data_IF_268315958754
#
_entry.id   IF_268315958754
#
_cell.length_a   1.000
_cell.length_b   1.000
_cell.length_c   1.000
_cell.angle_alpha   90.00
_cell.angle_beta   90.00
_cell.angle_gamma   90.00
#
_symmetry.space_group_name_H-M   'P 1'
#
loop_
_entity.id
_entity.type
_entity.pdbx_description
1 polymer ?
#
# COMPACT_ATOMS: atom_id res chain seq x y z
N UNK A 1 21.15 26.78 -59.56
CA UNK A 1 20.63 27.09 -60.63
C UNK A 1 19.04 26.75 -61.15
N UNK A 2 18.30 27.44 -61.08
CA UNK A 2 16.76 27.67 -60.92
C UNK A 2 16.24 27.20 -59.62
N UNK A 3 15.55 27.97 -58.64
CA UNK A 3 14.80 29.25 -59.37
C UNK A 3 13.45 28.97 -59.07
N UNK A 4 12.18 29.80 -58.79
CA UNK A 4 11.18 30.07 -58.83
C UNK A 4 10.69 30.67 -58.29
N UNK A 5 9.69 31.93 -57.93
CA UNK A 5 9.55 32.07 -56.41
C UNK A 5 8.26 32.55 -56.01
N UNK A 6 7.85 33.24 -54.77
CA UNK A 6 6.88 33.91 -54.25
C UNK A 6 5.36 34.07 -54.53
N UNK A 7 4.39 33.95 -53.65
CA UNK A 7 3.56 35.31 -53.73
C UNK A 7 2.92 35.51 -52.36
N UNK A 8 3.31 36.37 -51.60
CA UNK A 8 3.05 37.16 -50.11
C UNK A 8 1.52 37.33 -50.43
N UNK A 9 0.28 37.53 -49.57
CA UNK A 9 -0.64 38.43 -49.12
C UNK A 9 -0.72 38.51 -47.64
N UNK A 10 -0.69 39.16 -47.07
CA UNK A 10 -1.79 40.16 -45.62
C UNK A 10 -2.65 40.63 -45.85
N UNK A 11 -3.88 40.87 -45.50
CA UNK A 11 -4.25 42.40 -44.99
C UNK A 11 -4.98 41.80 -43.60
N UNK A 12 -4.62 42.95 -42.82
CA UNK A 12 -6.07 43.95 -41.86
C UNK A 12 -6.89 43.31 -41.19
N UNK A 13 -6.64 43.64 -39.51
CA UNK A 13 -7.55 43.79 -38.89
C UNK A 13 -9.30 44.24 -39.17
N UNK A 14 -9.88 44.04 -38.35
CA UNK A 14 -10.81 44.83 -37.29
C UNK A 14 -10.75 44.85 -36.15
N UNK A 15 -11.30 45.43 -35.01
CA UNK A 15 -11.64 45.34 -33.70
C UNK A 15 -12.93 46.33 -33.95
N UNK A 16 -13.65 45.90 -33.19
CA UNK A 16 -15.43 46.62 -32.69
C UNK A 16 -15.53 45.81 -30.94
N UNK A 17 -14.82 46.71 -30.55
CA UNK A 17 -15.98 46.32 -28.81
C UNK A 17 -17.52 47.40 -28.78
N UNK A 18 -18.20 46.43 -27.93
CA UNK A 18 -19.72 47.70 -27.67
C UNK A 18 -19.75 46.81 -26.09
N UNK A 19 -19.42 48.14 -24.83
CA UNK A 19 -20.22 48.10 -24.10
C UNK A 19 -21.65 48.29 -23.68
N UNK A 20 -22.16 47.76 -22.79
CA UNK A 20 -22.66 48.28 -21.66
C UNK A 20 -23.85 47.07 -20.87
N UNK A 21 -23.57 47.43 -18.99
CA UNK A 21 -23.90 48.18 -18.55
C UNK A 21 -23.77 46.64 -16.92
N UNK A 22 -23.53 47.54 -16.16
CA UNK A 22 -23.58 47.70 -14.74
C UNK A 22 -24.33 46.07 -13.95
N UNK A 23 -23.39 46.38 -12.64
CA UNK A 23 -23.35 45.39 -12.01
C UNK A 23 -22.56 45.14 -10.40
N UNK A 24 -21.88 46.29 -10.20
CA UNK A 24 -21.56 46.27 -9.11
C UNK A 24 -21.77 45.88 -7.72
N UNK A 25 -21.79 44.48 -7.20
CA UNK A 25 -21.71 43.89 -5.87
C UNK A 25 -20.24 43.84 -5.55
N UNK A 26 -19.03 44.48 -5.03
CA UNK A 26 -18.11 43.98 -4.16
C UNK A 26 -18.39 43.44 -2.42
N UNK A 27 -18.06 42.23 -2.69
CA UNK A 27 -17.98 40.86 -1.76
C UNK A 27 -16.42 40.79 -1.92
N UNK A 28 -15.71 41.45 -1.39
CA UNK A 28 -14.23 41.29 -0.76
C UNK A 28 -13.83 40.23 -0.25
N UNK A 29 -13.63 39.02 -0.67
CA UNK A 29 -13.36 37.28 -0.43
C UNK A 29 -11.81 38.39 -0.71
N UNK A 30 -11.12 38.12 0.61
CA UNK A 30 -9.56 38.01 1.15
C UNK A 30 -9.42 36.00 0.77
N UNK A 31 -9.64 35.55 -0.07
CA UNK A 31 -9.04 34.06 -0.96
C UNK A 31 -7.51 34.40 -0.33
N UNK A 32 -7.03 34.07 0.71
CA UNK A 32 -5.50 33.73 0.80
C UNK A 32 -5.38 32.58 -0.25
N UNK A 33 -4.48 32.68 -0.83
CA UNK A 33 -4.25 31.42 -1.86
C UNK A 33 -2.95 30.69 -1.30
N UNK A 34 -3.69 29.66 -0.21
CA UNK A 34 -3.31 28.39 0.03
C UNK A 34 -2.57 27.70 -0.98
N UNK A 35 -2.42 27.77 -1.31
CA UNK A 35 -1.41 26.55 -2.72
C UNK A 35 0.28 27.12 -3.50
N UNK A 36 0.99 26.76 -2.42
CA UNK A 36 2.15 26.33 -3.05
C UNK A 36 1.64 25.70 -4.71
N UNK A 37 2.06 25.83 -5.99
CA UNK A 37 2.44 25.36 -6.90
C UNK A 37 3.01 23.94 -7.16
N UNK A 38 1.89 23.50 -7.65
CA UNK A 38 2.19 22.02 -7.70
C UNK A 38 3.34 21.22 -7.80
N UNK A 39 3.79 20.12 -6.77
CA UNK A 39 5.35 19.66 -7.30
C UNK A 39 5.33 19.79 -9.13
N UNK A 40 6.96 19.84 -9.34
CA UNK A 40 7.81 19.84 -10.72
C UNK A 40 7.07 18.10 -11.42
N UNK A 41 7.20 17.77 -12.61
CA UNK A 41 6.83 16.68 -12.65
C UNK A 41 7.69 15.79 -12.41
N UNK A 42 9.10 16.36 -12.47
CA UNK A 42 10.26 15.39 -12.16
C UNK A 42 10.39 15.23 -10.55
N UNK A 43 9.29 16.20 -9.60
CA UNK A 43 9.23 16.18 -7.94
C UNK A 43 8.03 14.77 -7.99
N UNK A 44 7.41 15.14 -8.40
CA UNK A 44 6.14 13.90 -8.41
C UNK A 44 6.35 12.60 -8.58
N UNK A 45 7.62 12.33 -9.68
CA UNK A 45 7.71 11.29 -10.15
C UNK A 45 8.77 10.71 -9.26
N UNK A 46 10.18 11.58 -8.39
CA UNK A 46 11.09 11.26 -7.36
C UNK A 46 9.91 10.38 -6.46
N UNK A 47 8.59 11.21 -6.31
CA UNK A 47 7.74 10.98 -4.94
C UNK A 47 7.28 9.64 -5.03
N UNK A 48 6.78 9.55 -6.34
CA UNK A 48 6.09 8.00 -7.01
C UNK A 48 7.77 7.30 -6.42
N UNK A 49 8.83 7.32 -7.07
CA UNK A 49 9.85 6.28 -6.35
C UNK A 49 10.10 6.08 -5.24
N UNK A 50 9.95 6.84 -4.20
CA UNK A 50 9.84 7.00 -2.97
C UNK A 50 8.88 6.19 -2.17
N UNK A 51 7.71 6.10 -2.69
CA UNK A 51 6.00 5.75 -2.41
C UNK A 51 6.53 4.46 -2.99
N UNK A 52 6.98 3.75 -3.66
CA UNK A 52 7.70 2.76 -4.31
C UNK A 52 8.48 1.74 -3.25
N UNK A 53 9.54 2.16 -2.87
CA UNK A 53 10.74 2.01 -1.71
C UNK A 53 9.35 1.66 -0.57
N UNK A 54 8.40 2.59 -0.28
CA UNK A 54 7.84 2.19 0.74
C UNK A 54 7.01 1.25 0.97
N UNK A 55 6.37 0.88 -0.08
CA UNK A 55 5.42 -0.24 -1.05
C UNK A 55 6.07 -1.64 -0.25
N UNK A 56 7.72 -1.59 -1.38
CA UNK A 56 8.43 -2.54 -0.52
C UNK A 56 9.10 -2.94 0.78
N UNK A 57 9.12 -1.89 1.57
CA UNK A 57 9.58 -2.07 2.38
C UNK A 57 7.64 -2.13 3.95
N UNK A 58 6.65 -1.77 3.35
CA UNK A 58 5.62 -1.65 3.78
C UNK A 58 5.46 -0.90 4.84
N UNK A 59 6.40 0.39 4.88
CA UNK A 59 6.93 1.12 6.24
C UNK A 59 6.81 2.47 5.26
N UNK A 60 6.95 3.76 6.65
CA UNK A 60 8.01 5.09 6.16
C UNK A 60 9.02 5.00 5.94
N UNK A 61 9.61 5.92 4.87
CA UNK A 61 10.96 5.95 4.94
C UNK A 61 11.79 6.66 6.06
N UNK A 62 11.36 7.44 6.76
CA UNK A 62 11.62 7.98 8.35
C UNK A 62 11.62 6.69 9.62
N UNK A 63 10.70 5.75 8.91
CA UNK A 63 11.04 4.89 10.22
C UNK A 63 11.81 3.44 9.37
N UNK A 64 12.42 3.56 8.60
CA UNK A 64 13.47 2.27 7.90
C UNK A 64 14.43 2.58 8.84
N UNK A 65 15.76 1.49 8.81
CA UNK A 65 16.92 1.83 9.32
C UNK A 65 17.72 1.96 8.11
N UNK A 66 18.77 3.45 8.30
CA UNK A 66 18.92 3.73 7.44
C UNK A 66 20.42 3.01 7.08
N UNK A 67 21.04 2.08 8.01
CA UNK A 67 22.39 1.39 7.93
C UNK A 67 21.86 -0.16 7.80
N UNK A 68 20.12 -0.84 7.78
CA UNK A 68 20.23 -2.28 7.64
C UNK A 68 18.77 -2.83 7.16
N UNK A 69 18.50 -1.33 6.53
CA UNK A 69 16.91 -1.96 5.86
C UNK A 69 17.11 -2.66 4.34
N UNK A 70 18.24 -2.91 4.08
CA UNK A 70 18.62 -3.68 3.00
C UNK A 70 19.61 -4.62 3.47
N UNK A 71 19.55 -5.32 4.47
CA UNK A 71 20.27 -6.52 5.15
C UNK A 71 20.20 -7.63 4.27
N UNK A 72 19.01 -8.18 3.70
CA UNK A 72 18.68 -9.06 3.10
C UNK A 72 18.78 -9.18 2.04
N UNK A 73 19.11 -8.05 1.10
CA UNK A 73 19.53 -7.85 -0.41
C UNK A 73 20.49 -9.08 -0.88
N UNK A 74 21.78 -9.52 0.00
CA UNK A 74 22.43 -10.26 -0.47
C UNK A 74 21.71 -11.72 -0.30
N UNK A 75 20.83 -11.75 -0.05
CA UNK A 75 19.74 -13.63 -0.29
C UNK A 75 18.92 -13.60 -1.16
N UNK A 76 18.96 -12.14 -2.26
CA UNK A 76 17.84 -12.39 -2.96
C UNK A 76 17.37 -13.52 -3.88
N UNK A 77 16.49 -14.40 -4.49
CA UNK A 77 16.61 -15.36 -5.24
C UNK A 77 16.57 -14.79 -6.25
N UNK A 78 17.49 -15.72 -7.16
CA UNK A 78 17.69 -15.55 -8.74
C UNK A 78 15.98 -15.78 -9.43
N UNK A 79 16.38 -14.63 -11.00
CA UNK A 79 14.87 -15.41 -11.81
C UNK A 79 13.60 -14.44 -11.43
N UNK A 80 12.82 -14.02 -12.71
CA UNK A 80 12.21 -12.94 -12.53
C UNK A 80 10.48 -13.04 -11.36
N UNK A 81 10.16 -12.44 -10.75
CA UNK A 81 9.16 -12.22 -10.16
C UNK A 81 8.02 -13.19 -10.56
N UNK A 82 7.59 -13.73 -10.24
CA UNK A 82 5.79 -14.21 -10.57
C UNK A 82 4.67 -14.04 -9.78
N UNK A 83 3.65 -13.93 -10.40
CA UNK A 83 2.43 -14.25 -9.98
C UNK A 83 2.10 -15.86 -9.73
N UNK A 84 0.93 -16.02 -9.09
CA UNK A 84 0.60 -17.55 -8.34
C UNK A 84 -0.41 -17.55 -8.75
N UNK A 85 -0.80 -18.18 -10.43
CA UNK A 85 -1.72 -17.99 -11.36
C UNK A 85 -3.31 -19.02 -10.29
N UNK A 86 -4.07 -18.38 -9.83
CA UNK A 86 -5.81 -18.54 -9.03
C UNK A 86 -5.04 -18.22 -7.36
N UNK A 87 -3.88 -17.51 -7.31
CA UNK A 87 -3.94 -16.90 -6.16
C UNK A 87 -3.40 -17.69 -4.83
N UNK A 88 -2.29 -17.16 -4.02
CA UNK A 88 -1.56 -17.68 -2.97
C UNK A 88 -2.30 -18.81 -2.04
N UNK A 89 -3.76 -18.57 -1.69
CA UNK A 89 -4.74 -19.61 -0.65
C UNK A 89 -4.55 -20.97 -1.32
N UNK A 90 -4.37 -20.97 -2.46
CA UNK A 90 -4.19 -22.60 -3.15
C UNK A 90 -3.03 -23.20 -2.77
N UNK A 91 -1.84 -22.93 -2.29
CA UNK A 91 -0.52 -23.29 -1.71
C UNK A 91 -1.21 -23.63 -0.16
N UNK A 92 -1.73 -22.84 0.31
CA UNK A 92 -1.80 -22.86 2.19
C UNK A 92 -3.33 -23.68 2.20
N UNK A 93 -4.38 -23.94 1.32
CA UNK A 93 -5.04 -25.13 1.56
C UNK A 93 -4.53 -26.26 1.26
N UNK A 94 -3.40 -27.01 0.16
CA UNK A 94 -2.95 -27.51 0.09
C UNK A 94 -2.29 -28.19 1.29
N UNK A 95 -1.24 -27.60 1.76
CA UNK A 95 -0.39 -27.06 3.01
C UNK A 95 -1.27 -28.10 4.20
N UNK A 96 -2.45 -27.32 3.94
CA UNK A 96 -3.42 -27.92 5.48
C UNK A 96 -3.88 -29.43 5.08
N UNK A 97 -3.79 -29.97 4.02
CA UNK A 97 -4.79 -30.99 3.63
C UNK A 97 -3.96 -32.06 4.83
N UNK A 98 -5.47 -32.56 5.55
CA UNK A 98 -4.90 -33.68 6.49
C UNK A 98 -4.78 -32.94 7.88
N UNK A 99 -4.50 -31.81 8.40
CA UNK A 99 -4.33 -31.19 9.39
C UNK A 99 -5.31 -31.07 10.44
N UNK A 100 -5.31 -31.48 11.68
CA UNK A 100 -6.57 -30.71 12.55
C UNK A 100 -6.17 -29.36 12.63
N UNK A 101 -6.68 -28.55 12.33
CA UNK A 101 -6.90 -27.11 12.35
C UNK A 101 -8.47 -26.62 12.91
N UNK A 102 -7.94 -25.78 14.14
CA UNK A 102 -8.91 -25.53 15.05
C UNK A 102 -9.56 -23.87 14.55
N UNK A 103 -10.62 -23.36 13.89
CA UNK A 103 -10.61 -21.77 13.90
C UNK A 103 -11.51 -21.73 14.90
N UNK A 104 -11.39 -20.33 15.13
CA UNK A 104 -12.63 -19.53 16.24
C UNK A 104 -11.96 -19.73 17.54
N UNK A 105 -10.68 -20.09 17.80
CA UNK A 105 -9.94 -20.74 18.64
C UNK A 105 -9.15 -19.59 19.21
N UNK A 106 -9.27 -18.67 19.06
CA UNK A 106 -8.24 -17.32 19.77
C UNK A 106 -7.22 -17.52 20.63
N UNK A 107 -6.36 -17.62 20.78
CA UNK A 107 -5.38 -18.06 21.97
C UNK A 107 -5.50 -16.53 22.89
N UNK A 108 -5.68 -16.68 23.91
CA UNK A 108 -5.85 -15.72 24.71
C UNK A 108 -4.09 -15.43 26.05
N UNK A 109 -4.06 -16.52 26.61
CA UNK A 109 -2.87 -17.14 27.25
C UNK A 109 -2.29 -18.46 26.86
N UNK A 110 -0.81 -18.12 27.24
CA UNK A 110 0.00 -19.35 26.43
C UNK A 110 1.12 -19.41 28.35
N UNK A 111 0.50 -20.43 28.83
CA UNK A 111 1.41 -21.45 29.58
C UNK A 111 2.06 -22.15 29.65
N UNK A 112 3.28 -21.92 30.13
CA UNK A 112 4.67 -23.36 29.53
C UNK A 112 5.50 -23.56 31.05
N UNK A 113 6.13 -24.94 31.05
CA UNK A 113 6.95 -24.64 32.16
C UNK A 113 7.75 -26.53 31.65
N UNK A 114 8.30 -26.47 32.33
CA UNK A 114 8.38 -28.27 32.75
C UNK A 114 7.88 -29.42 32.43
N UNK A 115 6.94 -29.01 32.66
CA UNK A 115 5.36 -30.03 32.64
C UNK A 115 4.66 -29.75 30.92
N UNK A 116 5.61 -29.01 30.11
CA UNK A 116 4.86 -28.59 28.64
C UNK A 116 4.47 -27.13 28.59
N UNK A 117 2.82 -27.11 28.01
CA UNK A 117 2.44 -25.97 27.74
C UNK A 117 0.97 -26.21 27.40
N UNK A 118 0.28 -25.36 27.95
CA UNK A 118 -1.39 -25.01 27.96
C UNK A 118 -1.55 -23.80 27.32
N UNK A 119 -2.30 -24.07 25.81
CA UNK A 119 -2.91 -22.91 25.63
C UNK A 119 -4.53 -22.65 26.02
N UNK A 120 -4.63 -21.37 26.71
CA UNK A 120 -6.19 -21.06 26.67
C UNK A 120 -6.45 -20.24 25.49
N UNK A 121 -8.13 -20.50 25.31
CA UNK A 121 -8.13 -19.67 24.34
C UNK A 121 -10.07 -19.59 24.94
N UNK A 122 -10.68 -18.66 23.86
CA UNK A 122 -12.31 -18.90 24.41
C UNK A 122 -12.92 -19.78 24.29
N UNK A 123 -13.57 -20.57 25.50
CA UNK A 123 -13.96 -21.28 25.96
C UNK A 123 -13.44 -22.78 26.20
N UNK A 124 -11.96 -23.05 25.57
CA UNK A 124 -11.37 -24.20 25.26
C UNK A 124 -10.23 -24.25 25.64
N UNK A 125 -9.84 -24.93 26.17
CA UNK A 125 -7.99 -25.21 26.05
C UNK A 125 -7.38 -26.43 25.32
N UNK A 126 -5.51 -26.11 24.91
CA UNK A 126 -5.41 -26.80 24.32
C UNK A 126 -3.68 -27.58 24.98
N UNK A 127 -3.77 -28.62 25.51
CA UNK A 127 -2.41 -29.45 26.36
C UNK A 127 -1.79 -29.89 25.21
N UNK A 128 -0.17 -29.53 25.44
CA UNK A 128 0.98 -30.16 24.54
C UNK A 128 2.02 -30.06 25.25
N UNK A 129 3.46 -31.15 24.59
CA UNK A 129 4.08 -30.86 25.06
C UNK A 129 4.99 -30.29 25.04
N UNK A 130 5.05 -28.90 23.80
CA UNK A 130 5.67 -28.16 23.11
C UNK A 130 4.65 -27.11 22.54
N UNK A 131 5.18 -26.10 22.06
CA UNK A 131 3.99 -25.05 21.33
C UNK A 131 5.23 -24.60 19.95
N UNK A 132 4.73 -24.31 18.79
CA UNK A 132 5.29 -23.60 17.91
C UNK A 132 4.28 -21.93 17.80
N UNK A 133 5.10 -20.73 17.86
CA UNK A 133 4.25 -20.08 17.98
C UNK A 133 4.98 -19.29 17.09
N UNK A 134 3.49 -18.76 15.90
CA UNK A 134 3.59 -18.33 14.90
C UNK A 134 2.57 -17.20 14.94
N UNK A 135 2.32 -16.16 16.14
CA UNK A 135 1.75 -15.23 16.15
C UNK A 135 2.28 -13.82 14.99
N UNK A 136 1.71 -13.43 14.46
CA UNK A 136 1.83 -11.77 13.59
C UNK A 136 3.16 -11.26 14.73
N UNK A 137 3.99 -10.38 14.46
CA UNK A 137 4.94 -9.61 14.91
C UNK A 137 4.02 -8.31 15.63
N UNK A 138 2.70 -8.16 14.73
CA UNK A 138 1.90 -7.07 15.56
C UNK A 138 1.21 -7.16 16.90
N UNK A 139 0.96 -8.58 16.65
CA UNK A 139 0.23 -9.45 17.98
C UNK A 139 0.45 -9.11 19.33
N UNK A 140 2.26 -9.60 18.72
CA UNK A 140 3.24 -10.13 20.52
C UNK A 140 3.28 -8.36 20.67
N UNK A 141 3.27 -7.46 19.68
CA UNK A 141 3.27 -6.08 20.08
C UNK A 141 1.91 -5.32 20.95
N UNK A 142 0.98 -5.41 19.69
CA UNK A 142 -0.25 -5.71 21.02
C UNK A 142 -0.41 -5.88 22.26
N UNK A 143 0.38 -7.35 23.03
CA UNK A 143 0.20 -8.06 23.93
C UNK A 143 -0.96 -8.76 24.32
N UNK A 144 -1.74 -8.87 22.86
CA UNK A 144 -3.09 -9.50 23.26
C UNK A 144 -3.18 -11.04 23.65
N UNK A 145 -1.72 -11.18 23.51
CA UNK A 145 -1.53 -13.13 24.17
C UNK A 145 -0.49 -12.92 25.28
N UNK A 146 -0.98 -13.33 26.25
CA UNK A 146 -0.37 -13.51 27.95
C UNK A 146 0.57 -14.88 27.70
N UNK A 147 1.94 -14.50 27.63
CA UNK A 147 2.78 -15.44 28.19
C UNK A 147 2.70 -16.00 29.68
N UNK A 148 2.83 -17.15 30.58
CA UNK A 148 2.58 -17.25 31.53
C UNK A 148 3.70 -18.83 31.66
N UNK A 149 5.52 -18.21 32.45
CA UNK A 149 5.93 -17.21 32.69
C UNK A 149 5.79 -15.79 32.25
N UNK A 150 6.21 -14.59 32.13
CA UNK A 150 6.29 -13.83 31.08
C UNK A 150 7.40 -13.88 30.24
N UNK A 151 7.75 -13.84 28.68
CA UNK A 151 8.46 -13.51 27.76
C UNK A 151 9.98 -13.36 28.54
N UNK A 152 11.52 -13.97 28.35
CA UNK A 152 12.50 -13.59 28.43
C UNK A 152 12.88 -12.11 28.20
N UNK A 153 13.38 -11.06 29.02
CA UNK A 153 13.77 -9.85 28.83
C UNK A 153 14.73 -9.90 27.68
N UNK A 154 15.12 -10.86 26.79
CA UNK A 154 15.77 -10.84 25.45
C UNK A 154 14.85 -10.79 24.64
N UNK A 155 13.90 -11.54 24.32
CA UNK A 155 13.21 -11.50 23.64
C UNK A 155 11.85 -10.74 23.64
N UNK A 156 11.29 -10.34 24.38
CA UNK A 156 10.48 -8.85 24.63
C UNK A 156 11.11 -7.42 24.02
N UNK A 157 12.24 -7.29 24.89
CA UNK A 157 12.96 -6.70 23.90
C UNK A 157 13.43 -6.57 22.39
N UNK A 158 13.20 -7.59 22.17
CA UNK A 158 13.53 -7.61 20.07
C UNK A 158 12.21 -7.09 19.63
N UNK A 159 10.87 -8.00 20.40
CA UNK A 159 9.65 -7.77 19.97
C UNK A 159 9.07 -6.57 20.02
N UNK A 160 9.98 -5.60 20.93
CA UNK A 160 9.94 -3.86 20.73
C UNK A 160 10.40 -3.11 20.17
N UNK A 161 11.77 -3.31 19.46
CA UNK A 161 12.63 -2.67 18.43
C UNK A 161 12.50 -3.18 16.99
N UNK A 162 11.46 -4.26 16.86
CA UNK A 162 11.61 -4.34 15.76
C UNK A 162 10.22 -3.88 15.08
N UNK A 163 9.61 -3.65 13.64
CA UNK A 163 9.15 -2.55 12.88
C UNK A 163 7.91 -3.52 12.40
N UNK A 164 6.77 -2.94 12.25
CA UNK A 164 5.96 -4.35 11.80
C UNK A 164 4.72 -3.26 11.15
N UNK A 165 5.14 -3.00 9.42
CA UNK A 165 4.80 -2.16 8.52
C UNK A 165 3.30 -2.40 8.44
N UNK A 166 2.72 -1.54 7.53
CA UNK A 166 1.54 -1.42 7.14
C UNK A 166 1.03 -1.45 5.62
N UNK A 167 0.41 -1.68 4.62
CA UNK A 167 0.34 -1.82 3.19
C UNK A 167 -1.02 -2.57 2.92
N UNK A 168 -1.97 -1.28 2.68
CA UNK A 168 -3.54 -1.75 1.90
C UNK A 168 -3.46 -1.97 0.09
N UNK A 169 -4.18 -2.90 0.10
CA UNK A 169 -4.55 -3.55 -1.31
C UNK A 169 -6.43 -3.00 -1.48
N UNK A 170 -6.81 -2.34 -2.69
CA UNK A 170 -7.92 -1.68 -3.00
C UNK A 170 -7.86 -2.59 -4.25
N UNK A 171 -9.04 -3.63 -4.23
CA UNK A 171 -9.53 -4.63 -5.36
C UNK A 171 -10.77 -4.20 -5.68
N UNK A 172 -10.29 -3.67 -7.04
CA UNK A 172 -11.50 -2.65 -8.04
C UNK A 172 -11.85 -3.84 -9.25
N UNK A 173 -13.22 -4.31 -9.21
CA UNK A 173 -13.73 -5.51 -10.11
C UNK A 173 -14.76 -5.03 -10.73
N UNK A 174 -14.43 -4.38 -12.28
CA UNK A 174 -14.90 -4.36 -13.57
C UNK A 174 -15.73 -5.43 -14.42
N UNK A 175 -17.03 -4.93 -15.18
CA UNK A 175 -17.16 -5.51 -16.20
C UNK A 175 -16.47 -6.47 -17.02
N UNK A 176 -15.19 -5.82 -17.24
CA UNK A 176 -13.80 -5.85 -18.48
C UNK A 176 -12.74 -4.88 -18.27
N UNK A 177 -12.00 -5.52 -19.21
CA UNK A 177 -10.47 -4.84 -18.27
C UNK A 177 -10.09 -3.95 -19.48
N UNK A 178 -11.02 -2.88 -19.02
CA UNK A 178 -10.42 -1.65 -20.11
C UNK A 178 -9.11 -1.07 -20.11
N UNK A 179 -8.35 -1.36 -19.51
CA UNK A 179 -7.11 -1.26 -19.36
C UNK A 179 -6.24 -2.17 -20.07
N UNK A 180 -6.85 -3.08 -21.19
CA UNK A 180 -6.26 -3.79 -21.91
C UNK A 180 -5.45 -5.16 -20.97
N UNK A 181 -4.96 -5.67 -22.25
CA UNK A 181 -4.55 -7.15 -21.68
C UNK A 181 -3.03 -7.41 -21.35
N UNK A 182 -2.36 -6.34 -22.10
CA UNK A 182 -0.72 -6.23 -21.91
C UNK A 182 -0.39 -5.42 -20.89
N UNK A 183 -1.11 -4.84 -20.06
CA UNK A 183 -0.22 -4.01 -18.89
C UNK A 183 -0.39 -5.20 -17.74
N UNK A 184 0.48 -5.27 -17.11
CA UNK A 184 0.21 -6.14 -15.72
C UNK A 184 0.50 -4.95 -14.71
N UNK A 185 0.99 -3.65 -14.78
CA UNK A 185 1.18 -3.02 -13.97
C UNK A 185 1.24 -1.14 -14.36
N UNK A 186 0.65 -0.27 -13.79
CA UNK A 186 0.94 1.16 -14.12
C UNK A 186 1.09 1.59 -12.76
N UNK A 187 1.38 3.03 -12.67
CA UNK A 187 2.21 3.97 -11.75
C UNK A 187 1.32 5.25 -12.09
N UNK A 188 0.21 5.89 -11.09
CA UNK A 188 -0.06 7.07 -10.92
C UNK A 188 0.74 8.27 -9.90
N UNK A 189 1.37 9.52 -10.88
CA UNK A 189 2.13 10.16 -10.67
C UNK A 189 1.29 11.01 -9.06
N UNK A 190 1.79 11.17 -7.81
CA UNK A 190 1.03 12.04 -6.67
C UNK A 190 1.17 13.08 -6.90
N UNK A 191 0.03 13.85 -5.85
CA UNK A 191 -0.73 15.20 -5.98
C UNK A 191 0.36 15.76 -5.31
N UNK A 192 1.24 15.50 -4.27
CA UNK A 192 1.57 15.71 -3.07
C UNK A 192 2.62 14.86 -2.76
N UNK A 193 3.65 15.03 -1.91
CA UNK A 193 4.80 14.39 -1.41
C UNK A 193 4.17 13.53 -0.18
N UNK A 194 3.22 13.94 0.56
CA UNK A 194 2.69 14.04 2.14
C UNK A 194 1.45 12.74 1.31
N UNK A 195 1.13 12.20 0.34
CA UNK A 195 0.05 11.35 -0.26
C UNK A 195 0.57 10.43 -0.81
N UNK A 196 1.82 10.35 -0.94
CA UNK A 196 2.55 9.85 -2.32
C UNK A 196 2.26 8.36 -2.67
N UNK A 197 1.77 7.63 -1.40
CA UNK A 197 1.61 6.11 -1.25
C UNK A 197 -0.18 5.91 -1.69
N UNK A 198 -0.28 6.80 -1.92
CA UNK A 198 -1.82 7.27 -2.18
C UNK A 198 -2.49 6.56 -3.81
N UNK A 199 -3.27 5.41 -3.91
CA UNK A 199 -3.16 4.27 -4.85
C UNK A 199 -2.07 5.05 -5.79
N UNK A 200 -0.88 4.73 -5.71
CA UNK A 200 0.50 5.12 -6.30
C UNK A 200 0.30 4.39 -7.85
N UNK A 201 0.22 3.21 -7.33
CA UNK A 201 0.65 1.68 -8.06
C UNK A 201 -0.85 1.03 -8.69
N UNK A 202 -1.25 0.82 -9.45
CA UNK A 202 -2.27 -0.58 -10.02
C UNK A 202 -1.16 -1.84 -10.56
N UNK A 203 -1.86 -2.88 -10.30
CA UNK A 203 -1.74 -3.98 -11.01
C UNK A 203 -2.96 -4.67 -11.39
N UNK A 204 -2.72 -5.32 -12.49
CA UNK A 204 -4.01 -6.01 -13.05
C UNK A 204 -3.50 -7.13 -13.05
N UNK A 205 -4.49 -8.08 -12.53
CA UNK A 205 -4.74 -9.10 -12.77
C UNK A 205 -6.18 -10.06 -13.60
N UNK A 206 -6.23 -9.44 -14.84
CA UNK A 206 -6.99 -9.62 -15.27
C UNK A 206 -6.13 -11.47 -16.14
N UNK A 207 -5.26 -11.53 -16.32
CA UNK A 207 -4.52 -12.48 -17.09
C UNK A 207 -3.99 -13.46 -16.04
N UNK A 208 -4.61 -13.53 -14.62
CA UNK A 208 -4.29 -13.85 -13.10
C UNK A 208 -5.31 -14.84 -12.79
N UNK A 209 -6.17 -14.02 -12.47
CA UNK A 209 -7.60 -13.94 -12.08
C UNK A 209 -8.87 -14.73 -12.85
N UNK A 210 -8.67 -14.82 -13.90
CA UNK A 210 -9.87 -15.09 -14.81
C UNK A 210 -10.85 -13.93 -14.99
N UNK A 211 -10.71 -12.56 -14.38
CA UNK A 211 -11.33 -11.23 -13.94
C UNK A 211 -11.24 -10.44 -14.11
N UNK A 212 -11.61 -8.87 -14.83
CA UNK A 212 -10.99 -8.12 -14.67
C UNK A 212 -11.15 -7.15 -13.65
N UNK A 213 -9.98 -7.57 -12.53
CA UNK A 213 -9.58 -6.77 -11.53
C UNK A 213 -8.52 -6.03 -11.27
N UNK A 214 -8.64 -4.69 -11.39
CA UNK A 214 -7.52 -3.86 -11.06
C UNK A 214 -6.96 -3.79 -9.20
N UNK A 215 -5.79 -3.62 -8.84
CA UNK A 215 -5.43 -3.52 -7.39
C UNK A 215 -4.79 -2.55 -7.38
N UNK A 216 -5.03 -1.47 -6.83
CA UNK A 216 -4.86 0.06 -6.48
C UNK A 216 -3.53 -0.36 -5.02
N UNK A 217 -2.48 -0.01 -4.84
CA UNK A 217 -1.80 0.18 -3.47
C UNK A 217 -1.79 1.26 -2.64
N UNK A 218 -1.64 1.26 -1.39
CA UNK A 218 -1.66 2.50 -0.79
C UNK A 218 -0.38 1.57 0.43
N UNK A 219 0.31 2.67 -0.11
CA UNK A 219 1.94 2.78 0.73
C UNK A 219 2.14 3.59 1.79
N UNK A 220 3.20 3.25 2.51
CA UNK A 220 3.32 4.36 3.57
C UNK A 220 2.63 4.77 4.19
N UNK A 221 2.85 6.63 4.49
CA UNK A 221 1.90 7.43 5.23
C UNK A 221 0.48 7.10 4.87
N UNK A 222 -0.13 6.91 3.70
CA UNK A 222 -1.26 6.87 2.97
C UNK A 222 -1.83 5.42 3.22
N UNK A 223 -1.40 4.28 3.81
CA UNK A 223 -1.97 2.66 3.79
C UNK A 223 -2.66 3.44 5.17
N UNK A 224 -1.81 3.93 6.48
CA UNK A 224 -2.48 3.65 7.81
C UNK A 224 -3.73 4.88 8.11
N UNK A 225 -3.86 5.88 6.47
CA UNK A 225 -4.78 6.92 6.82
C UNK A 225 -5.70 6.34 6.72
N UNK A 226 -5.68 5.52 5.27
CA UNK A 226 -7.01 5.04 4.85
C UNK A 226 -7.85 4.35 5.68
N UNK A 227 -6.86 3.59 5.97
CA UNK A 227 -7.58 2.52 7.82
C UNK A 227 -8.37 3.49 8.33
N UNK A 228 -8.20 4.44 8.07
CA UNK A 228 -9.01 5.66 9.35
C UNK A 228 -10.47 5.76 8.48
N UNK A 229 -10.47 5.69 7.58
CA UNK A 229 -11.42 6.37 6.31
C UNK A 229 -12.46 4.99 6.56
N UNK A 230 -13.74 5.71 6.73
CA UNK A 230 -15.32 4.93 6.67
C UNK A 230 -15.12 3.95 5.03
N UNK A 231 -15.34 3.03 5.24
CA UNK A 231 -15.31 1.97 3.87
C UNK A 231 -16.06 2.02 2.69
N UNK A 232 -17.31 3.31 2.92
CA UNK A 232 -18.27 4.31 2.41
C UNK A 232 -17.58 4.97 1.31
N UNK A 233 -16.32 5.51 2.02
CA UNK A 233 -15.50 6.83 1.52
C UNK A 233 -13.89 5.93 1.15
N UNK A 234 -13.33 4.66 1.33
CA UNK A 234 -12.48 3.90 0.74
C UNK A 234 -11.96 3.96 -0.60
#
# INVERSE_FOLDING_TARGET
>A
DKGVETSDKGVETSDKGVETSGGDVGASKSSVPSSSPPPSSARRLFDWHLANVEFSNSDTLDRSSFRHWDQDDPHEMQGSHCFVPGGHSRWVHRLCEGLPIFYDSPVRELCYGSSGVVAHCDGRSFSADAAVVTLPLGVLQAGSVTFSPALPPRKSRAIARMRFGTLNKVALLFPRAFWGDQIDMFGRLPSSSVSRGEAFLFYSSAGLSGGAVLIALMAGRAAVEHEKRPAAEA
#
